data_IF_623131049248
#
_entry.id   IF_623131049248
#
_cell.length_a   1.000
_cell.length_b   1.000
_cell.length_c   1.000
_cell.angle_alpha   90.00
_cell.angle_beta   90.00
_cell.angle_gamma   90.00
#
_symmetry.space_group_name_H-M   'P 1'
#
loop_
_entity.id
_entity.type
_entity.pdbx_description
1 polymer ?
#
# COMPACT_ATOMS: atom_id res chain seq x y z
N UNK A 1 -28.89 -45.79 10.67
CA UNK A 1 -28.13 -44.69 11.18
C UNK A 1 -27.88 -43.76 10.37
N UNK A 2 -28.86 -42.45 10.27
CA UNK A 2 -28.62 -41.58 9.38
C UNK A 2 -27.16 -40.47 9.86
N UNK A 3 -26.41 -40.33 8.87
CA UNK A 3 -25.33 -39.60 9.17
C UNK A 3 -25.67 -37.93 9.38
N UNK A 4 -26.36 -37.79 10.47
CA UNK A 4 -26.28 -36.05 10.85
C UNK A 4 -25.59 -35.67 11.85
N UNK A 5 -25.17 -34.50 11.11
CA UNK A 5 -24.64 -33.57 11.98
C UNK A 5 -23.30 -32.15 11.36
N UNK A 6 -22.97 -32.66 10.18
CA UNK A 6 -21.21 -32.39 9.76
C UNK A 6 -22.03 -30.92 9.22
N UNK A 7 -23.36 -30.36 9.31
CA UNK A 7 -23.73 -29.31 8.68
C UNK A 7 -24.64 -28.41 9.32
N UNK A 8 -23.86 -27.82 10.67
CA UNK A 8 -24.70 -27.06 11.53
C UNK A 8 -24.35 -25.37 11.32
N UNK A 9 -22.52 -25.64 11.22
CA UNK A 9 -21.81 -24.39 10.51
C UNK A 9 -21.83 -24.25 9.15
N UNK A 10 -22.03 -24.11 7.62
CA UNK A 10 -21.82 -24.13 6.75
C UNK A 10 -21.10 -22.41 7.00
N UNK A 11 -20.28 -22.31 5.97
CA UNK A 11 -19.59 -20.91 5.95
C UNK A 11 -20.40 -19.89 5.21
N UNK A 12 -21.44 -20.57 4.69
CA UNK A 12 -22.67 -19.51 3.53
C UNK A 12 -23.30 -19.37 4.36
N UNK A 13 -24.24 -19.70 5.96
CA UNK A 13 -25.36 -19.58 6.61
C UNK A 13 -24.86 -18.21 7.22
N UNK A 14 -26.48 -18.01 7.12
CA UNK A 14 -26.45 -16.83 7.98
C UNK A 14 -26.39 -16.70 9.44
N UNK A 15 -26.60 -17.75 10.52
CA UNK A 15 -26.01 -17.75 11.47
C UNK A 15 -24.55 -17.57 11.97
N UNK A 16 -23.25 -18.03 10.49
CA UNK A 16 -22.34 -17.56 11.00
C UNK A 16 -21.88 -16.12 10.68
N UNK A 17 -22.74 -15.59 10.35
CA UNK A 17 -22.14 -13.72 9.47
C UNK A 17 -22.92 -12.67 10.02
N UNK A 18 -24.19 -12.86 10.78
CA UNK A 18 -25.43 -11.99 11.38
C UNK A 18 -25.31 -12.48 12.85
N UNK A 19 -25.93 -11.74 13.64
CA UNK A 19 -26.54 -11.66 15.09
C UNK A 19 -27.36 -12.78 14.75
N UNK A 20 -28.33 -13.20 15.66
CA UNK A 20 -29.58 -13.93 16.32
C UNK A 20 -30.58 -13.47 15.48
N UNK A 21 -31.20 -14.22 15.07
CA UNK A 21 -32.51 -13.99 14.40
C UNK A 21 -32.88 -12.40 13.38
N UNK A 22 -31.46 -11.84 12.66
CA UNK A 22 -31.47 -11.88 11.03
C UNK A 22 -31.04 -12.67 10.11
N UNK A 23 -32.07 -12.03 9.18
CA UNK A 23 -31.62 -13.01 7.73
C UNK A 23 -31.11 -11.41 6.77
N UNK A 24 -30.57 -12.10 5.72
CA UNK A 24 -29.75 -10.79 4.77
C UNK A 24 -30.93 -9.99 4.04
N UNK A 25 -32.27 -10.90 3.85
CA UNK A 25 -33.26 -10.41 2.95
C UNK A 25 -33.68 -9.13 4.26
N UNK A 26 -33.74 -9.15 5.47
CA UNK A 26 -34.27 -7.93 6.49
C UNK A 26 -32.33 -7.17 6.57
N UNK A 27 -31.52 -7.23 6.04
CA UNK A 27 -30.68 -6.10 6.03
C UNK A 27 -30.86 -5.16 5.04
N UNK A 28 -31.88 -3.69 5.04
CA UNK A 28 -32.15 -2.74 4.58
C UNK A 28 -30.93 -2.35 3.57
N UNK A 29 -31.58 -1.87 1.96
CA UNK A 29 -30.60 -1.08 1.63
C UNK A 29 -29.56 -0.17 2.37
N UNK A 30 -28.53 0.16 2.31
CA UNK A 30 -27.97 1.67 3.35
C UNK A 30 -28.59 2.62 2.21
N UNK A 31 -29.22 3.54 3.21
CA UNK A 31 -29.88 4.93 3.22
C UNK A 31 -28.20 5.92 2.58
N UNK A 32 -28.78 6.89 1.88
CA UNK A 32 -28.06 7.76 1.57
C UNK A 32 -27.10 8.57 3.11
N UNK A 33 -28.09 8.27 3.82
CA UNK A 33 -27.71 8.76 5.11
C UNK A 33 -27.01 7.91 5.83
N UNK A 34 -26.53 7.03 5.72
CA UNK A 34 -25.39 5.39 6.27
C UNK A 34 -24.24 5.85 5.69
N UNK A 35 -23.97 6.86 4.13
CA UNK A 35 -22.49 7.31 4.27
C UNK A 35 -22.18 8.26 5.12
N UNK A 36 -22.48 8.74 5.92
CA UNK A 36 -22.17 9.59 6.97
C UNK A 36 -21.49 8.39 7.63
N UNK A 37 -21.70 7.67 8.03
CA UNK A 37 -21.02 7.01 9.03
C UNK A 37 -19.82 5.98 7.84
N UNK A 38 -19.84 6.31 7.20
CA UNK A 38 -18.57 5.59 5.98
C UNK A 38 -17.44 6.62 5.92
N UNK A 39 -17.97 7.89 6.11
CA UNK A 39 -17.40 9.46 6.48
C UNK A 39 -16.53 9.28 7.68
N UNK A 40 -17.48 8.96 8.99
CA UNK A 40 -16.70 9.09 10.01
C UNK A 40 -16.12 8.18 10.44
N UNK A 41 -16.40 6.77 10.05
CA UNK A 41 -15.40 5.36 10.44
C UNK A 41 -14.19 6.07 9.29
N UNK A 42 -13.93 6.64 7.51
CA UNK A 42 -12.67 6.46 7.31
C UNK A 42 -12.25 7.51 8.03
N UNK A 43 -12.85 8.85 8.56
CA UNK A 43 -11.76 9.91 9.49
C UNK A 43 -11.24 8.97 10.78
N UNK A 44 -11.75 7.99 11.58
CA UNK A 44 -11.50 7.67 12.73
C UNK A 44 -10.55 6.68 11.96
N UNK A 45 -10.60 6.19 11.08
CA UNK A 45 -9.28 5.32 10.76
C UNK A 45 -8.18 5.82 10.05
N UNK A 46 -8.32 6.74 9.62
CA UNK A 46 -7.28 7.75 9.32
C UNK A 46 -6.65 8.35 10.34
N UNK A 47 -7.27 8.84 11.34
CA UNK A 47 -6.88 9.64 12.60
C UNK A 47 -5.79 8.62 13.40
N UNK A 48 -6.54 6.78 13.79
CA UNK A 48 -5.48 5.87 14.42
C UNK A 48 -4.47 5.41 13.25
N UNK A 49 -4.36 5.32 12.33
CA UNK A 49 -3.57 5.45 11.35
C UNK A 49 -2.38 6.17 11.28
N UNK A 50 -2.74 7.45 11.50
CA UNK A 50 -1.18 8.60 11.75
C UNK A 50 -0.49 8.34 12.65
N UNK A 51 -1.74 8.22 14.23
CA UNK A 51 -1.35 7.97 15.18
C UNK A 51 -0.26 6.45 15.27
N UNK A 52 -0.64 5.21 14.58
CA UNK A 52 0.19 4.14 14.75
C UNK A 52 1.47 4.74 13.98
N UNK A 53 1.47 5.62 13.12
CA UNK A 53 3.01 5.61 12.66
C UNK A 53 3.71 6.22 12.99
N UNK A 54 3.33 7.61 13.75
CA UNK A 54 4.14 8.39 14.41
C UNK A 54 4.48 7.87 15.53
N UNK A 55 3.83 7.36 16.78
CA UNK A 55 3.93 6.57 17.87
C UNK A 55 4.26 5.33 17.74
N UNK A 56 3.87 4.42 16.53
CA UNK A 56 4.29 3.20 16.66
C UNK A 56 5.61 2.72 15.73
N UNK A 57 5.14 2.78 14.91
CA UNK A 57 6.05 2.34 13.23
C UNK A 57 7.29 3.66 13.20
N UNK A 58 7.08 4.85 13.74
CA UNK A 58 8.38 5.32 13.43
C UNK A 58 8.92 4.85 14.43
N UNK A 59 9.13 4.61 16.05
CA UNK A 59 9.34 4.71 17.21
C UNK A 59 10.44 2.88 16.55
N UNK A 60 9.29 2.31 15.79
CA UNK A 60 10.10 1.08 16.20
C UNK A 60 10.75 0.72 14.88
N UNK A 61 11.08 1.87 13.75
CA UNK A 61 11.90 1.73 12.67
C UNK A 61 13.30 2.34 13.40
N UNK A 62 12.95 3.59 13.89
CA UNK A 62 14.46 3.80 15.13
C UNK A 62 14.83 2.85 15.73
N UNK A 63 14.14 2.34 16.84
CA UNK A 63 14.84 1.00 17.55
C UNK A 63 15.14 -0.23 16.59
N UNK A 64 15.14 0.05 15.45
CA UNK A 64 15.27 -1.06 14.38
C UNK A 64 16.96 -1.12 14.05
N UNK A 65 17.20 0.08 13.94
CA UNK A 65 18.32 0.91 13.12
C UNK A 65 18.15 1.57 11.95
N UNK A 66 16.77 2.14 11.55
CA UNK A 66 16.73 3.01 10.76
C UNK A 66 17.47 4.26 10.98
N UNK A 67 17.84 4.90 10.35
CA UNK A 67 17.83 6.57 10.46
C UNK A 67 17.36 7.37 9.29
N UNK A 68 16.72 8.71 9.84
CA UNK A 68 16.78 9.83 8.81
C UNK A 68 18.03 9.43 8.66
N UNK A 69 18.12 9.66 6.97
CA UNK A 69 19.50 9.96 5.96
C UNK A 69 19.44 11.54 5.93
N UNK A 70 20.46 12.36 6.57
CA UNK A 70 20.68 13.19 6.10
C UNK A 70 20.84 13.89 4.88
N UNK A 71 20.31 14.14 4.44
CA UNK A 71 20.18 14.82 2.90
C UNK A 71 21.82 16.00 2.68
N UNK A 72 22.52 15.18 2.43
CA UNK A 72 23.84 16.33 2.26
C UNK A 72 23.21 17.60 1.01
N UNK A 73 22.87 18.55 1.64
CA UNK A 73 22.52 19.51 0.59
C UNK A 73 22.93 20.00 -0.22
N UNK A 74 22.51 19.53 -1.62
CA UNK A 74 23.40 19.41 -3.16
C UNK A 74 23.16 21.05 -3.37
N UNK A 75 24.83 21.28 -3.76
CA UNK A 75 25.14 23.33 -3.95
C UNK A 75 24.26 23.74 -4.83
N UNK A 76 23.30 24.62 -4.84
CA UNK A 76 22.52 25.74 -5.54
C UNK A 76 23.57 26.30 -6.86
N UNK A 77 23.21 25.56 -7.89
CA UNK A 77 23.85 26.05 -8.95
C UNK A 77 22.45 26.05 -10.06
N UNK A 78 22.01 27.09 -10.38
CA UNK A 78 20.67 27.37 -10.87
C UNK A 78 20.00 26.58 -12.73
N UNK A 79 21.35 26.44 -12.81
CA UNK A 79 22.43 26.63 -14.60
C UNK A 79 22.36 24.42 -14.54
N UNK A 80 22.64 23.66 -13.91
CA UNK A 80 22.38 22.94 -13.33
C UNK A 80 21.01 21.97 -13.39
N UNK A 81 19.97 22.73 -12.21
CA UNK A 81 19.00 22.64 -12.17
C UNK A 81 18.04 22.91 -13.21
N UNK A 82 18.20 23.53 -13.93
CA UNK A 82 17.24 24.30 -15.55
C UNK A 82 17.48 22.76 -15.96
N UNK A 83 18.96 22.24 -16.36
CA UNK A 83 19.16 21.05 -17.38
C UNK A 83 18.36 20.33 -16.38
N UNK A 84 18.60 19.69 -15.39
CA UNK A 84 18.10 18.75 -13.99
C UNK A 84 16.27 18.34 -14.51
N UNK A 85 15.72 19.24 -14.77
CA UNK A 85 14.43 19.47 -14.93
C UNK A 85 14.08 19.02 -16.46
N UNK A 86 14.70 19.36 -16.95
CA UNK A 86 14.54 18.40 -18.66
C UNK A 86 15.23 17.00 -18.78
N UNK A 87 16.29 16.79 -18.07
CA UNK A 87 17.00 15.60 -18.24
C UNK A 87 17.57 15.12 -17.44
N UNK A 88 17.14 13.86 -16.56
CA UNK A 88 17.85 13.84 -14.86
C UNK A 88 18.96 13.00 -14.75
N UNK A 89 19.26 12.64 -16.21
CA UNK A 89 19.82 11.26 -16.10
C UNK A 89 21.12 11.61 -17.73
N UNK A 90 21.86 12.99 -17.40
CA UNK A 90 22.79 12.83 -19.19
C UNK A 90 23.65 11.83 -19.13
N UNK A 91 23.37 11.62 -20.67
CA UNK A 91 24.38 11.14 -21.44
C UNK A 91 25.70 11.51 -21.32
N UNK A 92 26.98 10.40 -21.64
CA UNK A 92 28.32 11.12 -21.64
C UNK A 92 28.88 12.40 -22.45
N UNK A 93 27.78 12.33 -23.46
CA UNK A 93 28.09 13.38 -24.88
C UNK A 93 27.07 14.44 -23.98
N UNK A 94 26.36 14.64 -23.69
CA UNK A 94 25.54 16.20 -22.58
C UNK A 94 26.52 16.28 -21.86
N UNK A 95 26.94 15.46 -20.68
CA UNK A 95 27.99 15.94 -19.94
C UNK A 95 29.50 16.66 -20.51
N UNK A 96 29.82 15.99 -21.89
CA UNK A 96 30.70 16.82 -22.43
C UNK A 96 30.37 18.21 -22.63
N UNK A 97 29.44 18.46 -23.27
CA UNK A 97 28.91 19.93 -24.01
C UNK A 97 28.56 20.54 -23.03
N UNK A 98 28.36 20.09 -21.46
CA UNK A 98 27.90 21.42 -20.39
C UNK A 98 28.89 21.36 -19.57
N UNK A 99 30.06 20.34 -19.75
CA UNK A 99 31.08 20.89 -19.18
C UNK A 99 32.16 21.98 -20.32
N UNK A 100 31.98 21.71 -21.68
CA UNK A 100 32.36 23.13 -22.39
C UNK A 100 31.54 24.29 -22.68
N UNK A 101 30.20 24.26 -21.59
CA UNK A 101 29.53 25.47 -21.91
C UNK A 101 29.47 26.46 -20.50
N UNK A 102 29.72 25.33 -19.81
CA UNK A 102 30.20 26.52 -18.28
C UNK A 102 31.49 26.26 -17.36
N UNK A 103 32.18 25.79 -18.25
CA UNK A 103 33.67 25.22 -17.83
C UNK A 103 34.19 24.79 -16.51
N UNK A 104 32.95 23.97 -15.92
CA UNK A 104 33.08 23.20 -15.28
C UNK A 104 33.54 21.26 -15.52
N UNK A 105 34.37 20.91 -15.00
CA UNK A 105 34.88 19.44 -14.89
C UNK A 105 33.49 18.27 -15.32
N UNK A 106 33.80 17.81 -16.37
CA UNK A 106 32.95 16.28 -16.46
C UNK A 106 32.31 15.25 -15.26
N UNK A 107 33.30 15.31 -14.04
CA UNK A 107 33.48 14.78 -12.50
C UNK A 107 32.83 15.34 -11.95
N UNK A 108 32.98 16.75 -11.88
CA UNK A 108 31.77 17.78 -10.83
C UNK A 108 30.63 17.89 -11.57
N UNK A 109 30.20 18.12 -12.66
CA UNK A 109 29.10 17.92 -13.32
C UNK A 109 28.46 16.35 -13.09
N UNK A 110 29.06 14.80 -13.14
CA UNK A 110 28.27 14.00 -13.26
C UNK A 110 28.23 13.72 -11.53
N UNK A 111 29.44 13.87 -10.59
CA UNK A 111 28.74 14.20 -9.34
C UNK A 111 27.58 14.65 -9.20
N UNK A 112 27.77 15.83 -9.20
CA UNK A 112 26.17 16.96 -8.96
C UNK A 112 25.22 15.92 -9.64
N UNK A 113 25.49 15.92 -10.84
CA UNK A 113 23.99 14.89 -11.20
C UNK A 113 23.99 13.82 -10.27
N UNK A 114 24.93 13.32 -9.83
CA UNK A 114 24.72 11.63 -8.73
C UNK A 114 23.98 12.56 -7.57
N UNK A 115 24.62 13.88 -7.03
CA UNK A 115 24.45 14.07 -5.77
C UNK A 115 22.63 14.31 -5.74
N UNK A 116 22.27 15.49 -6.72
CA UNK A 116 21.23 15.42 -6.87
C UNK A 116 20.03 14.50 -7.05
N UNK A 117 19.88 13.27 -8.00
CA UNK A 117 19.48 12.36 -8.38
C UNK A 117 19.43 11.49 -6.18
N UNK A 118 20.45 11.16 -6.10
CA UNK A 118 20.59 10.57 -4.30
C UNK A 118 19.89 11.66 -3.52
N UNK A 119 19.63 13.23 -3.41
CA UNK A 119 19.01 14.13 -2.74
C UNK A 119 17.58 13.75 -2.75
N UNK A 120 16.88 13.37 -3.92
CA UNK A 120 15.96 13.45 -4.32
C UNK A 120 14.94 11.82 -3.68
N UNK A 121 15.55 11.29 -3.64
CA UNK A 121 15.66 9.51 -2.77
C UNK A 121 14.90 9.73 -1.36
N UNK A 122 13.45 9.59 -1.35
CA UNK A 122 13.14 9.52 0.22
C UNK A 122 13.47 8.66 0.99
N UNK A 123 13.87 9.16 2.20
CA UNK A 123 14.03 8.49 3.15
C UNK A 123 13.66 6.79 3.53
N UNK A 124 15.00 6.18 3.68
CA UNK A 124 14.84 4.32 4.11
C UNK A 124 13.13 4.21 5.49
N UNK A 125 13.35 5.19 6.47
CA UNK A 125 12.54 5.24 7.89
C UNK A 125 11.35 5.66 6.83
N UNK A 126 11.32 6.45 5.96
CA UNK A 126 9.94 7.26 5.46
C UNK A 126 9.23 6.34 4.59
N UNK A 127 10.20 5.26 4.13
CA UNK A 127 9.36 4.06 3.32
C UNK A 127 9.03 3.32 4.24
N UNK A 128 9.65 2.68 5.21
CA UNK A 128 9.28 2.29 6.20
C UNK A 128 8.00 1.93 7.02
N UNK A 129 7.70 3.58 7.18
CA UNK A 129 6.79 4.14 8.02
C UNK A 129 5.23 4.27 7.02
N UNK A 130 5.93 4.54 5.45
CA UNK A 130 4.96 4.82 4.08
C UNK A 130 4.27 3.39 4.00
N UNK A 131 5.40 2.30 4.52
CA UNK A 131 4.47 0.64 4.04
C UNK A 131 3.78 0.02 5.36
N UNK A 132 3.70 1.00 6.36
CA UNK A 132 2.70 0.98 7.68
C UNK A 132 1.51 1.48 7.34
N UNK A 133 1.83 3.30 6.42
CA UNK A 133 0.74 4.11 5.95
C UNK A 133 0.73 3.62 4.24
N UNK A 134 -0.15 3.14 3.74
CA UNK A 134 -0.49 3.08 2.51
C UNK A 134 -0.16 4.36 1.38
N UNK A 135 0.88 5.41 1.70
CA UNK A 135 0.94 6.99 1.25
C UNK A 135 2.19 6.20 -0.14
N UNK A 136 1.80 5.86 -1.13
CA UNK A 136 1.66 6.67 -2.15
C UNK A 136 2.90 7.66 -2.64
N UNK A 137 3.64 6.79 -3.14
CA UNK A 137 4.25 7.74 -4.02
C UNK A 137 3.72 7.77 -5.63
N UNK A 138 4.16 9.01 -6.22
CA UNK A 138 3.50 9.82 -7.40
C UNK A 138 3.44 8.27 -8.31
N UNK A 139 4.50 7.65 -8.62
CA UNK A 139 4.29 6.22 -9.10
C UNK A 139 3.81 5.75 -8.98
N UNK A 140 3.30 5.11 -8.04
CA UNK A 140 1.86 4.43 -7.46
C UNK A 140 0.42 4.69 -7.38
N UNK A 141 0.72 6.68 -8.11
CA UNK A 141 -0.68 7.05 -8.04
C UNK A 141 -1.38 6.23 -9.00
N UNK A 142 -1.08 6.04 -10.18
CA UNK A 142 -2.15 5.62 -11.24
C UNK A 142 -2.66 4.45 -10.98
N UNK A 143 -1.68 3.44 -10.55
CA UNK A 143 -1.97 2.06 -10.51
C UNK A 143 -3.36 2.30 -8.95
N UNK A 144 -2.72 2.77 -7.81
CA UNK A 144 -3.31 2.90 -6.72
C UNK A 144 -4.83 3.46 -6.84
N UNK A 145 -4.81 4.48 -7.78
CA UNK A 145 -5.83 5.14 -8.14
C UNK A 145 -7.47 4.22 -8.59
N UNK A 146 -6.63 3.33 -9.86
CA UNK A 146 -7.19 2.62 -10.62
C UNK A 146 -7.56 1.51 -10.02
N UNK A 147 -6.95 0.95 -8.79
CA UNK A 147 -7.47 -0.04 -8.13
C UNK A 147 -8.50 0.42 -7.02
N UNK A 148 -8.46 1.93 -6.83
CA UNK A 148 -9.94 2.24 -6.15
C UNK A 148 -10.88 2.43 -7.00
N UNK A 149 -10.83 3.10 -8.35
CA UNK A 149 -11.96 3.20 -9.10
C UNK A 149 -11.92 1.68 -9.51
N UNK A 150 -11.57 0.39 -9.41
CA UNK A 150 -12.04 -0.90 -9.96
C UNK A 150 -13.04 -1.45 -8.56
N UNK A 151 -12.26 -1.35 -7.17
CA UNK A 151 -12.95 -1.79 -6.30
C UNK A 151 -14.53 -0.66 -5.47
N UNK A 152 -14.79 0.53 -5.83
CA UNK A 152 -15.44 1.16 -5.76
C UNK A 152 -16.85 0.94 -6.81
N UNK A 153 -16.43 0.40 -7.83
CA UNK A 153 -17.35 0.18 -9.05
C UNK A 153 -17.85 -1.26 -8.79
N UNK A 154 -16.57 -2.05 -8.41
CA UNK A 154 -17.60 -3.30 -8.18
C UNK A 154 -18.41 -3.16 -6.98
N UNK A 155 -18.02 -2.76 -5.70
CA UNK A 155 -18.69 -2.52 -4.66
C UNK A 155 -19.74 -2.09 -5.10
N UNK A 156 -20.68 -0.69 -5.83
CA UNK A 156 -21.79 -0.41 -6.29
C UNK A 156 -22.11 -1.32 -6.84
N UNK A 157 -21.30 -2.36 -8.22
CA UNK A 157 -22.20 -3.09 -8.97
C UNK A 157 -22.64 -4.33 -7.80
N UNK A 158 -21.99 -4.56 -6.66
CA UNK A 158 -22.37 -5.36 -5.87
C UNK A 158 -23.67 -4.82 -4.85
N UNK A 159 -23.91 -3.81 -5.22
CA UNK A 159 -25.07 -3.43 -4.39
C UNK A 159 -26.29 -2.74 -5.28
N UNK A 160 -26.00 -2.84 -6.49
CA UNK A 160 -26.89 -2.43 -7.71
C UNK A 160 -27.57 -3.58 -7.60
N UNK A 161 -26.90 -5.53 -7.85
CA UNK A 161 -27.06 -6.25 -8.32
C UNK A 161 -27.86 -7.22 -6.66
N UNK A 162 -27.82 -6.34 -5.42
CA UNK A 162 -28.03 -7.09 -4.06
C UNK A 162 -27.44 -8.42 -3.92
N UNK A 163 -26.55 -8.63 -4.23
CA UNK A 163 -25.01 -9.61 -3.88
C UNK A 163 -24.27 -8.97 -2.68
N UNK A 164 -25.15 -8.43 -1.80
CA UNK A 164 -24.69 -7.84 -0.38
C UNK A 164 -23.06 -9.06 0.23
N UNK A 165 -23.80 -10.07 0.41
CA UNK A 165 -23.57 -11.16 0.74
C UNK A 165 -21.68 -11.48 0.28
N UNK A 166 -21.89 -11.99 -0.87
CA UNK A 166 -20.83 -12.07 -1.33
C UNK A 166 -19.78 -10.87 -1.86
N UNK A 167 -20.10 -9.31 -1.95
CA UNK A 167 -19.07 -8.53 -1.95
C UNK A 167 -18.03 -8.39 -0.54
N UNK A 168 -18.97 -8.46 0.31
CA UNK A 168 -18.64 -8.12 1.84
C UNK A 168 -16.96 -9.17 2.24
N UNK A 169 -17.67 -10.61 1.73
CA UNK A 169 -16.31 -12.01 2.20
C UNK A 169 -15.77 -11.33 1.03
N UNK A 170 -15.57 -11.06 -0.05
CA UNK A 170 -14.82 -10.90 -1.65
C UNK A 170 -13.62 -9.43 -1.09
N UNK A 171 -14.19 -8.59 -0.04
CA UNK A 171 -13.78 -7.43 0.32
C UNK A 171 -12.80 -8.04 1.32
N UNK A 172 -13.23 -8.69 2.27
CA UNK A 172 -12.44 -9.51 3.50
C UNK A 172 -11.59 -10.29 3.53
N UNK A 173 -11.17 -11.16 2.15
CA UNK A 173 -10.59 -11.81 1.90
C UNK A 173 -9.39 -11.05 1.16
N UNK A 174 -9.91 -10.54 0.52
CA UNK A 174 -8.84 -9.01 -0.67
C UNK A 174 -7.65 -8.91 0.40
N UNK A 175 -8.51 -7.96 1.72
CA UNK A 175 -7.89 -7.45 2.42
C UNK A 175 -6.75 -8.06 3.41
N UNK A 176 -6.78 -9.63 3.75
CA UNK A 176 -6.28 -10.26 4.70
C UNK A 176 -4.96 -10.81 3.93
N UNK A 177 -5.03 -11.03 2.96
CA UNK A 177 -3.06 -11.01 2.34
C UNK A 177 -2.33 -9.44 2.52
N UNK A 178 -2.91 -8.72 2.23
CA UNK A 178 -2.15 -7.78 1.90
C UNK A 178 -1.57 -7.43 3.40
N UNK A 179 -1.65 -7.36 4.85
CA UNK A 179 -1.59 -7.12 5.57
C UNK A 179 -0.28 -8.24 5.35
N UNK A 180 -0.18 -9.35 5.08
CA UNK A 180 1.37 -9.69 5.33
C UNK A 180 2.28 -9.68 4.10
N UNK A 181 1.92 -9.09 3.01
CA UNK A 181 2.23 -7.97 1.70
C UNK A 181 3.26 -6.99 2.42
N UNK A 182 2.56 -6.32 3.34
CA UNK A 182 3.45 -4.81 3.91
C UNK A 182 3.94 -5.27 5.34
N UNK A 183 3.86 -6.08 5.78
CA UNK A 183 4.56 -6.54 6.67
C UNK A 183 6.03 -7.12 6.20
N UNK A 184 6.09 -8.16 5.00
CA UNK A 184 7.39 -7.75 4.55
C UNK A 184 8.01 -6.78 4.06
N UNK A 185 7.38 -6.17 3.60
CA UNK A 185 8.25 -4.67 3.04
C UNK A 185 8.61 -4.03 3.71
N UNK A 186 8.13 -3.64 5.36
CA UNK A 186 8.46 -3.22 6.83
C UNK A 186 9.82 -4.33 7.02
N UNK A 187 9.83 -5.40 6.91
CA UNK A 187 11.04 -6.41 7.37
C UNK A 187 11.71 -6.37 6.75
N UNK A 188 12.16 -5.92 4.97
CA UNK A 188 12.99 -5.93 4.17
C UNK A 188 13.55 -4.65 4.31
N UNK A 189 12.63 -3.54 4.58
CA UNK A 189 13.84 -2.29 5.08
C UNK A 189 14.46 -2.29 6.63
N UNK A 190 14.29 -3.26 7.51
CA UNK A 190 14.83 -3.19 8.66
C UNK A 190 16.08 -4.41 8.68
N UNK A 191 16.02 -5.10 7.29
CA UNK A 191 17.01 -5.65 6.83
C UNK A 191 16.96 -7.39 7.41
N UNK A 192 15.77 -7.51 8.07
CA UNK A 192 15.39 -8.87 8.48
C UNK A 192 14.28 -10.05 7.88
N UNK A 193 15.84 -10.67 6.36
CA UNK A 193 15.46 -11.83 5.86
C UNK A 193 14.67 -12.67 5.86
N UNK A 194 15.28 -13.43 7.18
CA UNK A 194 14.24 -14.29 6.88
C UNK A 194 13.00 -14.26 7.28
N UNK A 195 12.68 -13.16 8.44
CA UNK A 195 11.19 -13.31 8.76
C UNK A 195 10.30 -12.41 7.56
N UNK A 196 10.80 -11.18 6.73
CA UNK A 196 10.81 -10.94 5.36
C UNK A 196 9.64 -12.20 4.32
N UNK A 197 10.94 -13.31 4.29
CA UNK A 197 10.54 -14.49 3.39
C UNK A 197 9.66 -15.53 3.68
N UNK A 198 9.16 -15.19 5.20
CA UNK A 198 8.27 -16.19 5.60
C UNK A 198 7.01 -15.61 5.63
N UNK A 199 6.70 -14.05 5.93
CA UNK A 199 5.69 -13.14 5.74
C UNK A 199 5.25 -13.57 3.98
N UNK A 200 6.70 -13.25 3.41
CA UNK A 200 5.85 -13.23 2.32
C UNK A 200 5.69 -14.65 1.63
N UNK A 201 6.42 -15.61 1.85
CA UNK A 201 5.49 -17.00 1.78
C UNK A 201 4.08 -16.99 2.30
N UNK A 202 3.81 -16.27 3.85
CA UNK A 202 2.63 -16.08 4.12
C UNK A 202 1.62 -15.90 3.31
N UNK A 203 1.95 -14.57 2.82
CA UNK A 203 1.54 -13.75 1.86
C UNK A 203 0.95 -14.68 0.63
N UNK A 204 1.71 -15.19 -0.01
CA UNK A 204 1.55 -16.02 -1.33
C UNK A 204 0.50 -17.19 -0.82
N UNK A 205 0.73 -18.02 -0.30
CA UNK A 205 -0.50 -19.66 0.76
C UNK A 205 -1.80 -18.65 0.69
N UNK A 206 -1.76 -17.46 1.78
CA UNK A 206 -2.87 -16.75 1.91
C UNK A 206 -3.84 -16.41 0.36
N UNK A 207 -3.24 -15.66 -0.35
CA UNK A 207 -3.41 -15.30 -1.40
C UNK A 207 -3.83 -16.49 -2.59
N UNK A 208 -3.19 -17.79 -2.77
CA UNK A 208 -3.63 -18.70 -3.16
C UNK A 208 -5.07 -19.57 -2.79
N UNK A 209 -5.34 -19.38 -1.46
CA UNK A 209 -5.92 -20.18 -0.67
C UNK A 209 -7.66 -19.18 -0.96
N UNK A 210 -6.98 -18.23 -0.29
CA UNK A 210 -8.52 -16.58 -0.52
C UNK A 210 -8.82 -17.15 -2.14
N UNK A 211 -7.86 -17.09 -2.98
CA UNK A 211 -8.14 -16.43 -4.35
C UNK A 211 -8.14 -17.74 -5.46
N UNK A 212 -8.05 -18.93 -5.16
CA UNK A 212 -7.95 -19.81 -6.20
C UNK A 212 -8.49 -21.23 -5.45
N UNK A 213 -8.92 -21.43 -4.19
CA UNK A 213 -9.82 -21.75 -3.81
C UNK A 213 -11.09 -21.87 -3.02
N UNK A 214 -10.26 -20.90 -2.18
CA UNK A 214 -12.26 -20.17 -1.20
C UNK A 214 -12.88 -19.67 -2.46
N UNK A 215 -12.57 -19.11 -3.44
CA UNK A 215 -13.83 -17.94 -3.93
C UNK A 215 -14.26 -18.90 -5.09
N UNK A 216 -13.16 -20.28 -6.25
CA UNK A 216 -14.37 -21.25 -7.15
C UNK A 216 -14.84 -22.20 -6.59
N UNK A 217 -14.32 -22.76 -5.37
CA UNK A 217 -15.20 -24.15 -4.72
C UNK A 217 -16.27 -23.94 -4.14
N UNK A 218 -16.77 -22.96 -4.03
CA UNK A 218 -17.69 -22.23 -2.54
C UNK A 218 -18.92 -21.61 -3.53
#
# INVERSE_FOLDING_TARGET
MPLGSIGKYNFWSEKFWLPPNQTWEGVESPLFSDFQYGIFVSIVLSIMRILLCNYVFAPLGLRNGLRYRQVKRVPHNPQFEEYYLKNKRPSLSDIRILSKKFDISEVQISDWFRRKRNSAKFHVIVKFVESGLLHFSIQDFAVMFSHHVFTVTLIVFSFLTNNFRIGSVIMLLHDAADFWLEAAKMLKYVGRFRLCMFCFATFILVWILTRLYYFPVW
#
